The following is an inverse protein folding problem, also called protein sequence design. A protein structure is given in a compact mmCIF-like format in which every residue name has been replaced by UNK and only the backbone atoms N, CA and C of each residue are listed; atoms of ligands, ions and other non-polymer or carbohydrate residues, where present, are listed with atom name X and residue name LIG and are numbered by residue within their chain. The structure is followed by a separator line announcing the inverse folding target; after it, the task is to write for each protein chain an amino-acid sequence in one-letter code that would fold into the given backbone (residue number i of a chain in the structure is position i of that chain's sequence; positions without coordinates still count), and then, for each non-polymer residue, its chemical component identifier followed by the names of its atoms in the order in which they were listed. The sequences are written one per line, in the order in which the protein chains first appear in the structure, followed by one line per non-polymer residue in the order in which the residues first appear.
data_IF_457671040233
#
_entry.id   IF_457671040233
#
_cell.length_a   1.000
_cell.length_b   1.000
_cell.length_c   1.000
_cell.angle_alpha   90.00
_cell.angle_beta   90.00
_cell.angle_gamma   90.00
#
_symmetry.space_group_name_H-M   'P 1'
#
loop_
_entity.id
_entity.type
_entity.pdbx_description
1 polymer ?
#
# COMPACT_ATOMS: atom_id res chain seq x y z
N UNK A 1 -2.27 9.87 0.75
CA UNK A 1 -3.64 8.45 1.40
C UNK A 1 -4.52 9.94 2.18
N UNK A 2 -3.57 10.30 3.23
CA UNK A 2 -4.38 10.90 4.31
C UNK A 2 -5.19 12.01 4.15
N UNK A 3 -5.13 12.74 3.16
CA UNK A 3 -5.35 13.97 2.51
C UNK A 3 -7.01 13.74 1.39
N UNK A 4 -6.88 12.25 1.13
CA UNK A 4 -8.06 12.20 0.15
C UNK A 4 -8.61 10.98 0.12
N UNK A 5 -8.63 10.45 1.35
CA UNK A 5 -9.38 9.54 2.22
C UNK A 5 -10.31 9.44 2.95
N UNK A 6 -9.81 10.09 4.06
CA UNK A 6 -10.72 10.50 5.38
C UNK A 6 -10.03 9.28 6.01
N UNK A 7 -8.93 8.73 5.89
CA UNK A 7 -8.78 7.11 6.56
C UNK A 7 -7.93 7.72 7.96
N UNK A 8 -8.19 6.96 9.07
CA UNK A 8 -7.42 7.43 10.43
C UNK A 8 -6.05 6.40 9.53
N UNK A 9 -5.16 7.22 10.20
CA UNK A 9 -3.58 6.26 10.05
C UNK A 9 -3.79 5.30 10.73
N UNK A 10 -4.32 5.07 11.73
CA UNK A 10 -4.47 3.89 12.37
C UNK A 10 -5.58 2.26 11.85
N UNK A 11 -5.93 2.88 10.80
CA UNK A 11 -7.07 2.03 10.47
C UNK A 11 -6.55 1.26 9.03
N UNK A 12 -5.10 1.70 8.88
CA UNK A 12 -4.44 1.21 7.49
C UNK A 12 -3.36 0.31 8.26
N UNK A 13 -3.56 -0.79 7.83
CA UNK A 13 -2.43 -1.79 7.91
C UNK A 13 -1.80 -1.65 6.33
N UNK A 14 -0.24 -1.99 7.26
CA UNK A 14 0.73 -2.43 6.18
C UNK A 14 2.03 -3.20 6.72
N UNK A 15 2.41 -3.96 6.17
CA UNK A 15 3.84 -5.12 6.52
C UNK A 15 5.31 -4.58 6.81
N UNK A 16 5.59 -3.57 6.38
CA UNK A 16 6.22 -3.03 6.78
C UNK A 16 6.63 -1.35 5.67
N UNK A 17 7.53 -0.55 5.57
CA UNK A 17 7.70 0.53 5.14
C UNK A 17 8.75 0.19 3.77
N UNK A 18 8.41 1.04 2.92
CA UNK A 18 9.18 0.07 1.49
C UNK A 18 9.92 1.90 1.19
N UNK A 19 11.30 1.70 0.13
CA UNK A 19 11.77 2.74 -0.20
C UNK A 19 10.91 4.14 -0.94
N UNK A 20 11.50 4.96 -0.48
CA UNK A 20 10.39 6.15 -0.79
C UNK A 20 11.32 7.09 -2.24
N UNK A 21 12.37 6.32 -2.59
CA UNK A 21 13.61 6.34 -3.57
C UNK A 21 13.35 5.61 -4.83
N UNK A 22 12.43 4.73 -4.63
CA UNK A 22 11.80 3.47 -5.64
C UNK A 22 10.91 3.06 -6.29
N UNK A 23 10.27 2.64 -7.34
CA UNK A 23 9.04 2.20 -7.60
C UNK A 23 8.75 0.51 -6.85
N UNK A 24 7.85 0.86 -5.88
CA UNK A 24 7.54 -0.22 -4.95
C UNK A 24 6.35 -0.64 -4.92
N UNK A 25 6.03 -2.22 -4.67
CA UNK A 25 4.49 -2.53 -4.71
C UNK A 25 4.41 -3.38 -3.39
N UNK A 26 3.46 -3.52 -2.59
CA UNK A 26 3.45 -3.69 -1.51
C UNK A 26 1.73 -3.70 -1.29
N UNK A 27 1.37 -4.40 -0.45
CA UNK A 27 -0.21 -4.82 0.16
C UNK A 27 -0.22 -3.58 1.39
N UNK A 28 -1.41 -3.15 1.50
CA UNK A 28 -2.44 -2.89 2.30
C UNK A 28 -3.59 -2.75 2.97
N UNK A 29 -4.21 -2.95 4.14
CA UNK A 29 -5.34 -3.43 4.27
C UNK A 29 -6.06 -1.89 5.06
N UNK A 30 -7.17 -2.22 4.27
CA UNK A 30 -8.20 -0.78 4.53
C UNK A 30 -9.35 -1.54 5.18
N UNK A 31 -10.08 -0.74 6.06
CA UNK A 31 -11.63 -1.51 6.63
C UNK A 31 -12.52 -1.44 5.39
N UNK A 32 -13.20 -2.22 5.12
CA UNK A 32 -14.12 -2.85 3.63
C UNK A 32 -15.09 -1.32 4.08
N UNK A 33 -15.45 -0.59 5.12
CA UNK A 33 -16.29 0.62 4.91
C UNK A 33 -15.83 1.60 4.20
N UNK A 34 -14.18 1.67 3.38
CA UNK A 34 -13.89 2.36 2.99
C UNK A 34 -13.83 1.98 1.17
N UNK A 35 -14.20 1.42 1.21
CA UNK A 35 -14.14 0.67 -0.53
C UNK A 35 -14.47 1.56 -1.59
N UNK A 36 -15.75 2.21 -1.40
CA UNK A 36 -16.07 3.33 -1.63
C UNK A 36 -15.41 4.30 -2.75
N UNK A 37 -14.55 4.87 -1.25
CA UNK A 37 -13.87 5.62 -1.27
C UNK A 37 -12.43 5.31 -2.32
N UNK A 38 -12.03 3.94 -2.12
CA UNK A 38 -11.32 3.47 -2.86
C UNK A 38 -11.28 3.71 -4.60
N UNK A 39 -12.74 3.54 -5.11
CA UNK A 39 -13.07 3.49 -6.61
C UNK A 39 -12.71 4.87 -7.17
N UNK A 40 -13.01 5.84 -6.69
CA UNK A 40 -12.75 7.48 -6.81
C UNK A 40 -11.44 7.55 -6.20
N UNK A 41 -9.90 6.60 -5.72
CA UNK A 41 -9.04 7.26 -5.26
C UNK A 41 -8.19 7.18 -6.77
N UNK A 42 -7.41 8.60 -6.58
CA UNK A 42 -6.52 8.80 -7.94
C UNK A 42 -5.38 10.10 -7.20
N UNK A 43 -4.20 9.58 -6.91
CA UNK A 43 -2.95 9.89 -6.43
C UNK A 43 -1.89 9.90 -7.75
N UNK A 44 -1.37 11.12 -7.71
CA UNK A 44 -0.09 10.90 -8.67
C UNK A 44 0.51 10.10 -7.90
N UNK A 45 1.52 9.15 -8.65
CA UNK A 45 2.35 8.04 -8.05
C UNK A 45 1.97 7.30 -7.45
N UNK A 46 0.66 6.45 -7.18
CA UNK A 46 0.31 5.66 -6.61
C UNK A 46 -1.43 4.94 -7.57
N UNK A 47 -0.72 3.76 -7.85
CA UNK A 47 -1.53 3.07 -8.26
C UNK A 47 -2.18 1.87 -7.65
N UNK A 48 -3.71 1.39 -8.01
CA UNK A 48 -4.36 0.00 -7.29
C UNK A 48 -3.97 -0.55 -8.45
N UNK A 49 -3.46 -1.99 -8.48
CA UNK A 49 -3.02 -2.72 -8.99
C UNK A 49 -4.16 -4.04 -9.00
N UNK A 50 -4.82 -4.10 -7.55
CA UNK A 50 -5.71 -5.38 -7.22
C UNK A 50 -6.80 -4.68 -6.17
N UNK A 51 -7.84 -5.48 -5.47
CA UNK A 51 -8.55 -5.35 -4.27
C UNK A 51 -8.57 -7.30 -3.76
N UNK A 52 -8.91 -7.07 -2.74
CA UNK A 52 -9.42 -8.42 -2.24
C UNK A 52 -9.98 -7.96 -0.68
N UNK A 53 -10.33 -9.39 0.15
CA UNK A 53 -11.02 -9.02 0.73
C UNK A 53 -9.94 -10.30 1.72
N UNK A 54 -10.31 -9.43 3.05
CA UNK A 54 -9.12 -10.60 4.07
C UNK A 54 -9.77 -10.25 5.36
N UNK A 55 -9.88 -11.19 6.22
CA UNK A 55 -10.68 -10.98 7.87
C UNK A 55 -9.59 -10.09 8.87
N UNK A 56 -8.39 -10.22 8.47
CA UNK A 56 -7.43 -9.87 9.19
C UNK A 56 -6.72 -8.45 8.83
N UNK A 57 -6.59 -7.52 9.42
CA UNK A 57 -5.42 -6.38 9.50
C UNK A 57 -4.44 -6.72 9.49
N UNK A 58 -3.88 -6.27 8.26
CA UNK A 58 -2.05 -6.35 7.97
C UNK A 58 -1.38 -5.77 8.86
N UNK A 59 -0.31 -6.48 9.96
CA UNK A 59 0.53 -5.90 10.36
C UNK A 59 1.91 -5.68 10.56
N UNK A 60 2.74 -5.37 11.26
CA UNK A 60 4.26 -4.91 10.92
C UNK A 60 4.54 -6.96 11.10
N UNK A 61 5.88 -6.74 10.12
CA UNK A 61 6.39 -8.29 9.91
C UNK A 61 5.09 -9.10 9.42
N UNK A 62 3.96 -8.74 8.80
CA UNK A 62 3.08 -9.73 8.10
C UNK A 62 3.12 -9.91 6.80
N UNK A 63 4.77 -10.19 6.22
CA UNK A 63 5.46 -10.65 5.11
C UNK A 63 6.41 -11.30 5.24
N UNK A 64 6.54 -12.29 4.26
CA UNK A 64 7.28 -13.33 3.87
C UNK A 64 8.67 -12.85 3.77
N UNK A 65 8.42 -11.69 3.30
CA UNK A 65 9.98 -11.38 2.26
C UNK A 65 9.68 -9.92 0.99
N UNK A 66 10.59 -9.86 0.67
CA UNK A 66 10.59 -8.43 -0.52
C UNK A 66 11.78 -8.92 -1.87
N UNK A 67 10.74 -9.28 -2.93
CA UNK A 67 11.53 -9.14 -4.06
C UNK A 67 12.12 -8.01 -4.55
N UNK A 68 13.26 -7.89 -5.02
CA UNK A 68 14.33 -6.50 -5.21
C UNK A 68 14.33 -7.12 -6.59
N UNK A 69 14.20 -6.27 -7.74
CA UNK A 69 14.66 -6.04 -9.27
C UNK A 69 15.61 -4.28 -9.02
N UNK A 70 17.05 -4.43 -9.78
CA UNK A 70 18.06 -3.73 -9.17
C UNK A 70 19.06 -3.26 -10.68
N UNK A 71 18.70 -2.25 -10.98
CA UNK A 71 19.52 -2.17 -12.74
C UNK A 71 20.84 -1.60 -11.99
N UNK A 72 21.48 -1.82 -12.04
CA UNK A 72 22.94 -1.15 -12.10
C UNK A 72 23.40 -0.56 -12.87
N UNK A 73 23.77 0.86 -13.29
CA UNK A 73 24.36 1.82 -14.31
C UNK A 73 25.74 2.12 -13.76
N UNK A 74 26.79 1.99 -15.00
CA UNK A 74 27.92 3.23 -14.15
C UNK A 74 27.47 4.46 -14.68
N UNK A 75 28.65 5.09 -13.63
CA UNK A 75 28.36 6.44 -14.01
C UNK A 75 29.64 7.18 -15.37
#
# INVERSE_FOLDING_TARGET
MKRYLCIKHKEIGYAGLKDKHAMTKQYISIHKKYEEAMDNFNIEGIKILSKTYHNNKIKIGHLKGNRFYIRLKNR
#
